data_IF_118443120232
#
_entry.id   IF_118443120232
#
_cell.length_a   1.000
_cell.length_b   1.000
_cell.length_c   1.000
_cell.angle_alpha   90.00
_cell.angle_beta   90.00
_cell.angle_gamma   90.00
#
_symmetry.space_group_name_H-M   'P 1'
#
loop_
_entity.id
_entity.type
_entity.pdbx_description
1 polymer ?
#
# COMPACT_ATOMS: atom_id res chain seq x y z
N UNK A 1 8.59 21.49 13.88
CA UNK A 1 9.09 21.56 12.49
C UNK A 1 9.44 20.56 11.77
N UNK A 2 10.34 19.49 12.24
CA UNK A 2 11.08 18.45 11.74
C UNK A 2 9.61 17.55 11.92
N UNK A 3 8.54 17.07 12.45
CA UNK A 3 7.57 16.10 12.80
C UNK A 3 6.12 16.17 11.54
N UNK A 4 6.70 17.44 10.80
CA UNK A 4 5.87 17.47 9.80
C UNK A 4 6.02 17.11 8.49
N UNK A 5 7.64 17.84 8.41
CA UNK A 5 8.18 16.99 7.11
C UNK A 5 8.59 15.63 6.87
N UNK A 6 9.17 14.86 7.96
CA UNK A 6 8.96 13.45 7.98
C UNK A 6 7.43 12.28 8.01
N UNK A 7 6.23 13.36 8.28
CA UNK A 7 5.05 13.09 7.68
C UNK A 7 4.73 13.05 6.15
N UNK A 8 5.24 14.53 5.97
CA UNK A 8 4.87 14.61 4.52
C UNK A 8 5.63 13.86 3.43
N UNK A 9 6.78 13.33 4.11
CA UNK A 9 7.83 12.90 3.08
C UNK A 9 7.04 11.23 3.30
N UNK A 10 6.87 10.78 4.21
CA UNK A 10 6.16 9.50 4.56
C UNK A 10 4.93 9.41 3.41
N UNK A 11 4.18 10.47 3.46
CA UNK A 11 2.73 10.28 2.92
C UNK A 11 3.19 10.41 1.26
N UNK A 12 4.33 11.34 0.86
CA UNK A 12 4.42 10.83 -0.07
C UNK A 12 5.35 10.18 -0.80
N UNK A 13 6.03 9.39 -0.10
CA UNK A 13 6.62 7.48 -0.35
C UNK A 13 5.32 7.26 -0.21
N UNK A 14 4.28 6.85 0.27
CA UNK A 14 2.64 6.48 0.14
C UNK A 14 2.33 6.37 -0.89
N UNK A 15 2.05 7.74 -1.33
CA UNK A 15 1.13 7.95 -2.66
C UNK A 15 1.90 7.48 -3.80
N UNK A 16 3.35 7.24 -3.87
CA UNK A 16 3.84 7.07 -4.92
C UNK A 16 3.94 5.47 -4.50
N UNK A 17 3.89 4.82 -3.50
CA UNK A 17 3.81 3.17 -3.94
C UNK A 17 2.32 2.84 -3.89
N UNK A 18 1.50 3.61 -3.68
CA UNK A 18 0.00 3.55 -4.14
C UNK A 18 0.18 3.44 -5.73
N UNK A 19 0.38 4.67 -6.44
CA UNK A 19 0.47 4.20 -7.69
C UNK A 19 1.35 3.05 -8.19
N UNK A 20 2.63 3.03 -7.88
CA UNK A 20 2.96 1.67 -8.53
C UNK A 20 2.29 0.26 -8.26
N UNK A 21 1.72 0.33 -6.89
CA UNK A 21 1.14 -1.24 -6.71
C UNK A 21 0.02 -0.99 -7.73
N UNK A 22 -0.77 0.22 -7.90
CA UNK A 22 -1.79 0.44 -9.07
C UNK A 22 -1.14 -0.11 -9.72
N UNK A 23 -0.21 0.20 -10.94
CA UNK A 23 0.26 0.09 -11.67
C UNK A 23 1.22 -1.44 -12.53
N UNK A 24 1.32 -2.07 -11.06
CA UNK A 24 2.63 -3.29 -11.14
C UNK A 24 1.43 -4.37 -11.41
N UNK A 25 1.82 -4.17 -12.80
CA UNK A 25 0.67 -5.98 -13.65
C UNK A 25 1.68 -6.62 -14.27
N UNK A 26 1.53 -7.13 -15.42
CA UNK A 26 2.22 -8.31 -16.34
C UNK A 26 3.73 -8.44 -16.16
N UNK A 27 4.40 -7.32 -15.81
CA UNK A 27 5.68 -6.74 -15.84
C UNK A 27 6.52 -7.60 -14.45
N UNK A 28 5.52 -7.54 -13.33
CA UNK A 28 5.59 -7.80 -12.33
C UNK A 28 6.05 -9.41 -11.68
N UNK A 29 7.49 -9.45 -11.18
CA UNK A 29 8.00 -11.19 -10.84
C UNK A 29 7.50 -11.52 -9.67
N UNK A 30 5.95 -12.40 -9.98
CA UNK A 30 5.56 -12.85 -9.36
C UNK A 30 5.55 -14.35 -9.04
N UNK A 31 5.66 -14.60 -7.20
CA UNK A 31 6.34 -16.18 -6.96
C UNK A 31 5.07 -16.98 -7.78
N UNK A 32 5.80 -18.32 -8.32
CA UNK A 32 5.41 -19.13 -9.09
C UNK A 32 3.41 -19.72 -8.40
N UNK A 33 3.47 -19.36 -7.21
CA UNK A 33 2.22 -19.73 -6.50
C UNK A 33 1.04 -18.53 -7.15
N UNK A 34 1.56 -17.56 -6.97
CA UNK A 34 0.52 -16.41 -6.93
C UNK A 34 0.46 -16.01 -8.67
N UNK A 35 1.72 -16.28 -9.32
CA UNK A 35 1.09 -16.65 -10.81
C UNK A 35 0.46 -17.45 -11.48
N UNK A 36 0.58 -18.90 -10.73
CA UNK A 36 -0.58 -19.83 -11.16
C UNK A 36 -2.01 -19.52 -10.68
N UNK A 37 -1.93 -19.00 -9.86
CA UNK A 37 -3.48 -18.53 -9.10
C UNK A 37 -4.23 -17.31 -9.82
N UNK A 38 -3.02 -16.53 -10.66
CA UNK A 38 -3.60 -15.07 -11.85
C UNK A 38 -4.06 -16.24 -13.03
N UNK A 39 -3.06 -16.86 -13.29
CA UNK A 39 -3.02 -17.33 -14.79
C UNK A 39 -4.17 -18.17 -14.95
N UNK A 40 -4.75 -18.93 -13.52
CA UNK A 40 -5.84 -20.08 -13.57
C UNK A 40 -7.14 -18.95 -13.38
N UNK A 41 -7.54 -18.46 -12.32
CA UNK A 41 -8.32 -18.16 -11.71
C UNK A 41 -8.77 -16.08 -11.48
N UNK A 42 -7.62 -15.54 -12.01
CA UNK A 42 -7.42 -14.24 -11.93
C UNK A 42 -6.73 -13.00 -13.04
N UNK A 43 -7.05 -14.05 -14.21
CA UNK A 43 -6.50 -13.61 -15.61
C UNK A 43 -6.74 -12.31 -15.76
N UNK A 44 -7.25 -11.70 -15.30
CA UNK A 44 -7.77 -9.96 -15.24
C UNK A 44 -6.52 -9.15 -14.46
N UNK A 45 -5.84 -9.68 -13.31
CA UNK A 45 -4.58 -9.05 -12.74
C UNK A 45 -3.36 -9.26 -13.34
N UNK A 46 -3.15 -9.73 -14.47
CA UNK A 46 -2.48 -10.07 -15.36
C UNK A 46 -1.85 -8.43 -16.55
N UNK A 47 -3.52 -8.31 -16.77
CA UNK A 47 -3.85 -7.68 -17.44
C UNK A 47 -3.78 -5.67 -16.72
N UNK A 48 -3.14 -5.11 -18.18
CA UNK A 48 -3.17 -3.54 -17.31
C UNK A 48 -4.36 -3.10 -16.28
N UNK A 49 -3.96 -2.96 -15.37
CA UNK A 49 -5.69 -2.21 -14.30
C UNK A 49 -5.71 -0.84 -14.79
N UNK A 50 -6.78 -0.87 -15.14
CA UNK A 50 -7.02 0.97 -15.25
C UNK A 50 -7.61 1.90 -13.47
N UNK A 51 -6.52 1.25 -12.73
CA UNK A 51 -6.86 1.38 -11.50
C UNK A 51 -6.44 3.29 -11.68
N UNK A 52 -7.32 4.05 -10.80
CA UNK A 52 -6.92 5.19 -10.92
C UNK A 52 -6.64 5.44 -9.36
N UNK A 53 -5.36 5.94 -8.92
CA UNK A 53 -6.19 6.28 -7.06
C UNK A 53 -6.12 7.83 -7.35
N UNK A 54 -6.94 7.78 -6.94
CA UNK A 54 -7.58 9.50 -6.30
C UNK A 54 -7.11 10.13 -5.39
N UNK A 55 -7.01 9.78 -4.07
CA UNK A 55 -6.47 10.41 -2.98
C UNK A 55 -5.73 8.84 -1.95
N UNK A 56 -5.49 9.79 -1.25
CA UNK A 56 -4.83 8.54 0.22
C UNK A 56 -4.95 9.73 1.83
N UNK A 57 -5.18 9.35 2.05
CA UNK A 57 -6.51 9.80 3.60
C UNK A 57 -5.24 8.91 4.62
N UNK A 58 -5.31 10.07 5.40
CA UNK A 58 -4.10 10.24 7.08
C UNK A 58 -5.25 10.28 8.72
N UNK A 59 -5.27 9.19 8.67
CA UNK A 59 -6.17 9.46 10.38
C UNK A 59 -5.30 9.14 11.56
N UNK A 60 -4.87 10.30 12.15
CA UNK A 60 -4.20 10.06 13.35
C UNK A 60 -4.90 9.54 14.34
N UNK A 61 -4.11 8.28 14.84
CA UNK A 61 -4.74 7.17 15.91
C UNK A 61 -4.18 7.53 17.16
N UNK A 62 -3.03 8.77 17.47
CA UNK A 62 -2.58 9.07 18.49
C UNK A 62 -0.82 7.98 18.93
N UNK A 63 -0.59 7.86 20.31
CA UNK A 63 1.15 7.51 20.10
C UNK A 63 0.42 6.08 20.61
N UNK A 64 1.57 5.33 19.95
CA UNK A 64 1.48 3.50 20.42
C UNK A 64 2.76 3.68 21.43
N UNK A 65 2.70 2.73 22.30
CA UNK A 65 3.51 2.65 23.14
C UNK A 65 4.13 1.54 23.39
N UNK A 66 3.81 0.48 22.81
CA UNK A 66 4.47 -0.85 21.87
C UNK A 66 5.79 -0.30 21.37
N UNK A 67 5.26 0.20 20.18
CA UNK A 67 6.43 1.13 19.41
C UNK A 67 7.44 1.79 19.62
N UNK A 68 6.65 2.98 20.38
CA UNK A 68 6.74 4.11 21.09
C UNK A 68 7.11 5.05 19.76
N UNK A 69 6.15 5.44 19.23
CA UNK A 69 5.47 5.99 18.05
C UNK A 69 4.34 6.44 17.63
N UNK A 70 4.17 7.57 16.84
CA UNK A 70 2.47 8.14 16.76
C UNK A 70 1.66 7.25 15.49
N UNK A 71 1.11 6.95 15.65
CA UNK A 71 0.38 6.08 14.94
C UNK A 71 -0.63 6.59 13.81
N UNK A 72 -0.66 6.19 12.57
CA UNK A 72 -0.95 6.89 11.94
C UNK A 72 -2.08 5.63 10.67
N UNK A 73 -2.79 5.84 10.31
CA UNK A 73 -3.90 5.14 9.16
C UNK A 73 -4.14 5.65 7.88
N UNK A 74 -3.95 4.97 7.06
CA UNK A 74 -3.54 5.42 5.59
C UNK A 74 -4.63 4.88 4.83
N UNK A 75 -5.97 5.19 4.07
CA UNK A 75 -6.74 5.10 3.29
C UNK A 75 -6.68 5.65 2.14
N UNK A 76 -6.53 4.38 1.00
CA UNK A 76 -6.74 5.03 0.04
C UNK A 76 -7.94 4.56 -1.05
N UNK A 77 -7.87 5.89 -1.57
CA UNK A 77 -9.47 5.94 -2.39
C UNK A 77 -8.87 5.61 -3.84
N UNK A 78 -9.60 4.28 -4.65
CA UNK A 78 -9.21 4.35 -5.83
C UNK A 78 -10.84 3.85 -7.04
N UNK A 79 -10.46 4.29 -8.27
CA UNK A 79 -11.39 4.25 -9.09
C UNK A 79 -10.61 2.92 -10.22
N UNK A 80 -11.48 2.96 -10.47
CA UNK A 80 -11.82 0.77 -11.23
C UNK A 80 -12.40 1.48 -12.69
N UNK A 81 -11.98 1.99 -14.07
CA UNK A 81 -12.94 2.12 -15.22
C UNK A 81 -14.01 0.86 -15.42
N UNK A 82 -13.20 0.06 -15.26
CA UNK A 82 -14.12 -1.44 -15.40
C UNK A 82 -14.31 -2.47 -13.88
N UNK A 83 -16.05 -2.57 -13.67
CA UNK A 83 -16.45 -3.24 -12.60
C UNK A 83 -15.34 -4.99 -12.86
N UNK A 84 -15.12 -5.17 -11.88
CA UNK A 84 -14.08 -6.89 -11.89
C UNK A 84 -14.68 -7.56 -10.35
N UNK A 85 -14.35 -8.52 -10.43
CA UNK A 85 -14.52 -9.78 -9.48
C UNK A 85 -14.28 -9.29 -7.75
N UNK A 86 -14.89 -9.26 -6.95
CA UNK A 86 -14.56 -8.81 -5.47
C UNK A 86 -13.29 -9.66 -5.10
N UNK A 87 -12.74 -10.62 -5.32
CA UNK A 87 -11.74 -11.25 -5.26
C UNK A 87 -10.67 -11.14 -5.75
N UNK A 88 -10.77 -10.22 -6.84
CA UNK A 88 -9.72 -9.98 -8.14
C UNK A 88 -9.79 -8.31 -7.21
N UNK A 89 -10.72 -7.66 -7.05
CA UNK A 89 -10.10 -6.04 -5.82
C UNK A 89 -9.69 -6.02 -4.89
N UNK A 90 -10.04 -6.96 -4.01
CA UNK A 90 -9.50 -7.63 -2.53
C UNK A 90 -7.84 -7.72 -2.95
N UNK A 91 -7.91 -8.71 -4.15
CA UNK A 91 -6.26 -8.85 -4.26
C UNK A 91 -5.37 -7.53 -4.60
N UNK A 92 -5.76 -6.77 -5.53
CA UNK A 92 -5.47 -5.23 -6.40
C UNK A 92 -5.26 -4.48 -4.98
N UNK A 93 -6.46 -4.19 -4.35
CA UNK A 93 -6.07 -3.71 -2.69
C UNK A 93 -5.30 -4.17 -2.01
N UNK A 94 -4.97 -5.19 -1.72
CA UNK A 94 -3.42 -5.90 -1.00
C UNK A 94 -2.57 -5.36 -1.44
N UNK A 95 -2.33 -5.52 -2.64
CA UNK A 95 -0.83 -4.93 -3.28
C UNK A 95 -1.01 -3.33 -3.41
N UNK A 96 -1.93 -2.71 -3.82
CA UNK A 96 -1.50 -0.97 -3.20
C UNK A 96 -0.88 -1.11 -1.95
N UNK A 97 -1.72 -1.46 -0.84
CA UNK A 97 -1.94 -1.25 0.74
C UNK A 97 -0.13 -2.07 0.59
N UNK A 98 0.12 -2.79 0.23
CA UNK A 98 1.28 -3.31 0.36
C UNK A 98 2.48 -2.35 -0.16
N UNK A 99 2.71 -2.07 -1.28
CA UNK A 99 3.81 -0.85 -1.99
C UNK A 99 3.42 0.29 -1.16
N UNK A 100 2.64 0.58 -0.97
CA UNK A 100 2.01 1.79 0.21
C UNK A 100 3.33 1.59 1.15
N UNK A 101 3.61 0.22 1.96
CA UNK A 101 3.68 0.35 3.40
C UNK A 101 5.28 0.47 2.82
N UNK A 102 5.74 -0.54 1.59
CA UNK A 102 7.00 -0.76 1.40
C UNK A 102 7.62 0.50 0.83
N UNK A 103 7.36 1.09 0.20
CA UNK A 103 7.95 2.31 -0.46
C UNK A 103 7.94 3.01 1.03
N UNK A 104 7.47 3.74 1.87
CA UNK A 104 7.38 3.92 3.82
C UNK A 104 8.68 3.48 4.05
N UNK A 105 8.84 2.07 4.49
CA UNK A 105 10.06 1.48 4.85
C UNK A 105 11.12 2.10 3.57
N UNK A 106 11.45 1.82 2.60
CA UNK A 106 12.43 2.33 1.79
C UNK A 106 13.25 3.35 1.83
N UNK A 107 12.13 4.49 2.03
CA UNK A 107 12.49 6.07 2.10
C UNK A 107 13.00 6.54 3.47
N UNK A 108 12.72 5.43 4.56
CA UNK A 108 13.20 5.53 6.02
C UNK A 108 14.37 4.35 6.27
N UNK A 109 14.86 3.56 5.49
CA UNK A 109 15.47 2.16 5.89
C UNK A 109 15.19 1.89 7.25
N UNK A 110 13.84 1.19 7.05
CA UNK A 110 13.20 0.18 7.99
C UNK A 110 12.87 -1.15 7.56
N UNK A 111 13.27 -1.73 6.67
CA UNK A 111 12.70 -2.52 5.80
C UNK A 111 13.38 -3.91 6.89
N UNK A 112 13.89 -3.57 7.99
CA UNK A 112 14.33 -4.50 9.09
C UNK A 112 13.88 -4.68 10.31
N UNK A 113 13.14 -3.87 10.17
CA UNK A 113 12.23 -3.54 12.31
C UNK A 113 10.70 -3.52 11.35
N UNK A 114 9.95 -4.35 10.35
CA UNK A 114 9.13 -4.78 9.55
C UNK A 114 9.26 -6.12 9.68
N UNK A 115 7.67 -6.78 8.98
CA UNK A 115 7.51 -8.29 8.96
C UNK A 115 7.41 -7.64 7.17
N UNK A 116 7.54 -9.08 6.65
CA UNK A 116 7.23 -9.45 5.22
C UNK A 116 6.48 -8.56 4.45
N UNK A 117 5.33 -8.44 4.97
CA UNK A 117 4.10 -7.25 4.18
C UNK A 117 4.49 -5.54 5.15
N UNK A 118 5.38 -5.45 5.46
CA UNK A 118 5.82 -4.15 5.87
C UNK A 118 4.56 -3.44 6.87
N UNK A 119 3.93 -4.41 7.82
CA UNK A 119 2.79 -4.03 8.40
C UNK A 119 3.32 -4.40 9.80
N UNK A 120 3.18 -3.33 10.41
CA UNK A 120 3.24 -2.21 10.84
C UNK A 120 4.39 -1.20 9.71
N UNK A 121 4.51 -0.57 8.81
CA UNK A 121 5.28 0.40 8.25
C UNK A 121 5.78 1.64 9.27
N UNK A 122 7.27 1.66 8.71
CA UNK A 122 7.81 2.42 9.91
C UNK A 122 8.71 4.01 9.53
N UNK A 123 8.40 5.09 10.21
CA UNK A 123 9.49 6.56 10.07
C UNK A 123 10.72 6.38 11.18
N UNK A 124 10.69 7.29 11.37
CA UNK A 124 11.71 7.63 12.76
C UNK A 124 10.18 8.04 13.85
N UNK A 125 9.60 8.80 13.40
CA UNK A 125 8.66 8.72 14.90
C UNK A 125 7.51 8.27 14.76
N UNK A 126 7.23 7.63 13.43
CA UNK A 126 5.36 7.37 13.26
C UNK A 126 5.75 5.57 12.71
N UNK A 127 3.89 5.12 13.05
CA UNK A 127 4.14 3.99 12.45
C UNK A 127 2.83 3.84 11.34
N UNK A 128 2.88 3.23 10.65
CA UNK A 128 2.17 3.41 9.61
C UNK A 128 0.95 1.89 9.41
N UNK A 129 -0.28 1.97 9.13
CA UNK A 129 -1.32 1.18 9.22
C UNK A 129 -1.83 1.42 7.65
N UNK A 130 -2.56 0.81 6.73
CA UNK A 130 -3.41 0.47 6.01
C UNK A 130 -5.00 -0.07 6.23
N UNK A 131 -5.65 0.93 5.91
CA UNK A 131 -7.26 0.54 6.03
C UNK A 131 -7.51 -0.45 4.41
N UNK A 132 -8.58 -1.17 4.24
CA UNK A 132 -8.83 -2.08 2.67
C UNK A 132 -9.04 -0.71 2.22
N UNK A 133 -8.59 -0.29 0.76
CA UNK A 133 -8.65 0.33 -0.30
C UNK A 133 -10.32 0.77 -0.41
N UNK A 134 -10.85 1.79 -0.59
CA UNK A 134 -11.86 2.59 -0.91
C UNK A 134 -12.26 2.49 -2.33
N UNK A 135 -13.39 1.92 -3.08
CA UNK A 135 -13.27 1.74 -4.31
C UNK A 135 -14.48 3.19 -4.19
N UNK A 136 -14.74 3.58 -5.69
CA UNK A 136 -15.76 4.66 -5.97
C UNK A 136 -15.57 4.47 -7.46
#
# INVERSE_FOLDING_TARGET
>A
MEDSLELDIAIAAARDGAIQGANMNELAVYPRHAYYEYETRKSMLLQPSSVQIIKVETIREGYNRTYGKYKIRLIVYAHLEKEIPDDCRDSLGDRINYYMRRNICLTFKTENITNDFYNPAFSYNYMFTTSDVKWI
#
